data_IF_370351526370
#
_entry.id   IF_370351526370
#
_cell.length_a   1.000
_cell.length_b   1.000
_cell.length_c   1.000
_cell.angle_alpha   90.00
_cell.angle_beta   90.00
_cell.angle_gamma   90.00
#
_symmetry.space_group_name_H-M   'P 1'
#
loop_
_entity.id
_entity.type
_entity.pdbx_description
1 polymer ?
#
# COMPACT_ATOMS: atom_id res chain seq x y z
N UNK A 1 20.54 3.21 -19.30
CA UNK A 1 20.78 1.95 -18.43
C UNK A 1 18.61 2.30 -17.76
N UNK A 2 18.13 0.95 -18.03
CA UNK A 2 16.99 0.83 -17.22
C UNK A 2 16.48 0.06 -16.65
N UNK A 3 15.23 -0.30 -15.53
CA UNK A 3 15.06 -1.15 -14.55
C UNK A 3 13.91 -1.98 -15.25
N UNK A 4 13.88 -3.15 -14.67
CA UNK A 4 12.67 -3.81 -14.67
C UNK A 4 12.38 -4.30 -13.74
N UNK A 5 11.19 -3.99 -13.14
CA UNK A 5 10.19 -4.61 -11.94
C UNK A 5 8.56 -4.95 -12.35
N UNK A 6 8.21 -5.30 -10.84
CA UNK A 6 6.90 -5.38 -11.17
C UNK A 6 5.71 -5.16 -10.43
N UNK A 7 4.15 -5.11 -10.56
CA UNK A 7 3.37 -4.38 -9.39
C UNK A 7 2.96 -6.29 -8.60
N UNK A 8 2.83 -5.90 -7.28
CA UNK A 8 2.40 -6.54 -6.46
C UNK A 8 1.04 -6.32 -6.03
N UNK A 9 0.25 -6.80 -6.44
CA UNK A 9 -1.38 -6.41 -6.51
C UNK A 9 -2.23 -8.17 -6.17
N UNK A 10 -1.60 -9.15 -6.60
CA UNK A 10 -2.07 -10.41 -5.91
C UNK A 10 -1.65 -10.99 -4.77
N UNK A 11 -2.47 -11.47 -3.58
CA UNK A 11 -1.52 -11.91 -2.52
C UNK A 11 -1.01 -13.30 -2.79
N UNK A 12 -0.87 -14.07 -3.30
CA UNK A 12 0.18 -14.51 -3.94
C UNK A 12 1.41 -13.67 -4.14
N UNK A 13 1.34 -12.73 -5.16
CA UNK A 13 2.33 -12.34 -5.37
C UNK A 13 3.60 -11.78 -3.71
N UNK A 14 2.71 -11.87 -3.01
CA UNK A 14 2.85 -10.64 -1.77
C UNK A 14 3.97 -11.97 -0.82
N UNK A 15 3.39 -13.48 -1.03
CA UNK A 15 3.61 -14.50 -0.03
C UNK A 15 4.52 -15.43 -0.68
N UNK A 16 4.60 -14.94 -2.38
CA UNK A 16 5.89 -15.29 -2.82
C UNK A 16 6.77 -14.15 -3.86
N UNK A 17 7.15 -13.08 -2.78
CA UNK A 17 8.08 -12.24 -3.47
C UNK A 17 9.14 -12.11 -3.26
N UNK A 18 9.85 -13.21 -2.63
CA UNK A 18 11.15 -13.47 -2.83
C UNK A 18 11.60 -14.23 -4.23
N UNK A 19 11.03 -15.06 -4.22
CA UNK A 19 11.16 -15.68 -5.78
C UNK A 19 10.99 -14.45 -7.08
N UNK A 20 9.96 -13.86 -6.96
CA UNK A 20 9.58 -12.49 -7.58
C UNK A 20 11.03 -12.06 -7.92
N UNK A 21 11.54 -11.75 -6.72
CA UNK A 21 13.11 -10.60 -6.34
C UNK A 21 14.08 -11.24 -7.01
N UNK A 22 14.24 -12.30 -7.29
CA UNK A 22 15.41 -13.10 -8.23
C UNK A 22 14.98 -12.24 -9.17
N UNK A 23 14.38 -11.77 -10.35
CA UNK A 23 14.27 -10.96 -11.20
C UNK A 23 13.74 -9.96 -11.56
N UNK A 24 12.91 -9.16 -10.63
CA UNK A 24 12.39 -8.03 -10.22
C UNK A 24 13.27 -6.81 -9.61
N UNK A 25 13.37 -5.90 -10.30
CA UNK A 25 14.33 -5.24 -9.35
C UNK A 25 13.32 -3.93 -8.78
N UNK A 26 12.52 -3.88 -8.92
CA UNK A 26 11.19 -3.11 -8.31
C UNK A 26 10.39 -3.60 -7.49
N UNK A 27 9.49 -3.32 -6.81
CA UNK A 27 8.35 -3.97 -6.51
C UNK A 27 7.54 -1.93 -6.44
N UNK A 28 6.35 -2.62 -7.26
CA UNK A 28 5.04 -1.49 -7.25
C UNK A 28 3.72 -2.07 -6.40
N UNK A 29 3.40 -1.41 -4.92
CA UNK A 29 1.87 -2.02 -4.58
C UNK A 29 1.09 -1.19 -5.40
N UNK A 30 0.52 -2.12 -5.94
CA UNK A 30 -0.78 -2.21 -6.84
C UNK A 30 -1.82 -2.61 -6.13
N UNK A 31 -1.73 -1.39 -4.39
CA UNK A 31 -2.49 -1.51 -3.28
C UNK A 31 -4.51 -1.41 -3.71
N UNK A 32 -5.13 -1.15 -4.70
CA UNK A 32 -6.22 -1.38 -5.36
C UNK A 32 -6.50 -2.35 -5.26
N UNK A 33 -6.20 -3.45 -6.59
CA UNK A 33 -6.33 -4.36 -6.71
C UNK A 33 -5.37 -5.66 -5.84
N UNK A 34 -4.48 -5.33 -4.65
CA UNK A 34 -4.61 -6.17 -3.76
C UNK A 34 -5.13 -5.90 -2.45
N UNK A 35 -6.28 -4.87 -2.23
CA UNK A 35 -7.41 -4.70 -1.25
C UNK A 35 -8.31 -5.41 -1.75
N UNK A 36 -8.81 -5.38 -3.40
CA UNK A 36 -9.81 -6.19 -4.26
C UNK A 36 -9.60 -7.50 -3.60
N UNK A 37 -8.63 -8.37 -4.12
CA UNK A 37 -7.95 -9.81 -3.58
C UNK A 37 -8.30 -10.58 -2.40
N UNK A 38 -7.57 -9.46 -1.57
CA UNK A 38 -7.42 -9.68 -0.02
C UNK A 38 -8.90 -9.70 0.33
N UNK A 39 -9.76 -9.03 0.19
CA UNK A 39 -11.17 -8.65 1.05
C UNK A 39 -11.94 -9.87 0.37
N UNK A 40 -11.67 -9.56 -1.20
CA UNK A 40 -12.87 -10.62 -1.83
C UNK A 40 -14.05 -9.49 -2.26
N UNK A 41 -13.71 -8.75 -2.89
CA UNK A 41 -14.37 -7.43 -2.72
C UNK A 41 -13.90 -6.72 -4.27
N UNK A 42 -15.38 -6.83 -5.50
CA UNK A 42 -14.91 -6.08 -6.56
C UNK A 42 -15.22 -4.42 -5.76
N UNK A 43 -14.32 -3.56 -6.10
CA UNK A 43 -14.49 -1.98 -5.80
C UNK A 43 -15.86 -1.54 -6.51
N UNK A 44 -15.75 -1.97 -8.12
CA UNK A 44 -17.15 -1.13 -8.61
C UNK A 44 -18.48 -2.15 -8.61
N UNK A 45 -18.83 -2.67 -7.73
CA UNK A 45 -19.52 -3.77 -6.84
C UNK A 45 -20.19 -2.80 -5.61
N UNK A 46 -18.77 -2.45 -4.66
CA UNK A 46 -18.69 -2.54 -3.61
C UNK A 46 -19.63 -1.26 -2.80
N UNK A 47 -19.58 -0.49 -3.37
CA UNK A 47 -20.13 0.73 -3.41
C UNK A 47 -21.64 0.74 -2.74
N UNK A 48 -22.49 0.06 -3.17
CA UNK A 48 -23.63 -0.66 -2.67
C UNK A 48 -24.44 -1.22 -1.33
N UNK A 49 -22.88 -1.58 -0.81
CA UNK A 49 -22.62 -2.09 0.80
C UNK A 49 -22.41 -1.37 1.37
N UNK A 50 -20.52 -0.88 0.94
CA UNK A 50 -19.63 -0.24 1.74
C UNK A 50 -20.41 0.65 2.92
N UNK A 51 -20.98 1.71 2.94
CA UNK A 51 -21.65 2.55 3.47
C UNK A 51 -22.43 2.22 4.89
N UNK A 52 -23.34 0.80 4.67
CA UNK A 52 -23.88 0.17 5.29
C UNK A 52 -23.03 -0.80 6.05
N UNK A 53 -21.64 -0.99 5.74
CA UNK A 53 -21.10 -1.54 6.65
C UNK A 53 -20.05 -0.41 7.23
N UNK A 54 -19.93 0.24 6.97
CA UNK A 54 -19.43 1.53 7.75
C UNK A 54 -19.98 2.33 8.78
N UNK A 55 -21.50 2.41 8.63
CA UNK A 55 -22.51 2.81 9.96
C UNK A 55 -22.93 1.79 10.48
N UNK A 56 -22.43 0.56 10.32
CA UNK A 56 -23.06 -0.50 11.20
C UNK A 56 -21.33 -0.95 11.99
N UNK A 57 -20.20 -0.04 11.74
CA UNK A 57 -18.89 -0.56 12.22
C UNK A 57 -18.65 -1.50 11.90
N UNK A 58 -18.73 -2.50 11.20
CA UNK A 58 -18.10 -3.42 10.26
C UNK A 58 -16.70 -2.96 9.43
N UNK A 59 -16.35 -1.47 9.28
CA UNK A 59 -15.39 -1.09 8.45
C UNK A 59 -15.78 0.28 9.50
N UNK A 60 -14.16 0.31 9.56
CA UNK A 60 -14.13 1.60 10.53
C UNK A 60 -13.71 2.82 9.46
N UNK A 61 -13.04 2.86 7.81
CA UNK A 61 -12.86 3.41 6.85
C UNK A 61 -13.44 2.94 5.63
N UNK A 62 -13.64 3.09 4.18
CA UNK A 62 -13.91 2.61 3.21
C UNK A 62 -11.86 1.97 3.34
N UNK A 63 -11.70 0.78 2.72
CA UNK A 63 -10.55 0.14 2.84
C UNK A 63 -9.58 0.74 1.27
N UNK A 64 -11.00 0.93 0.36
CA UNK A 64 -9.93 1.39 -0.98
C UNK A 64 -9.87 2.94 -0.99
N UNK A 65 -9.96 3.82 -0.26
CA UNK A 65 -9.47 4.81 0.28
C UNK A 65 -8.50 5.04 1.30
N UNK A 66 -8.62 4.49 2.73
CA UNK A 66 -6.80 4.33 3.15
C UNK A 66 -6.88 2.54 3.30
N UNK A 67 -5.39 2.44 3.43
CA UNK A 67 -5.17 1.29 3.68
C UNK A 67 -5.43 0.31 4.85
N UNK A 68 -6.01 -1.02 4.80
CA UNK A 68 -6.11 -1.74 5.48
C UNK A 68 -4.87 -2.30 5.90
N UNK A 69 -4.49 -1.40 7.53
CA UNK A 69 -3.09 -1.97 7.73
C UNK A 69 -2.71 -3.72 8.52
N UNK A 70 -3.95 -4.32 9.19
CA UNK A 70 -4.35 -5.70 9.74
C UNK A 70 -3.99 -6.32 8.70
N UNK A 71 -4.65 -6.61 7.43
CA UNK A 71 -4.87 -7.64 6.26
C UNK A 71 -3.81 -6.89 5.25
N UNK A 72 -4.40 -6.19 4.52
CA UNK A 72 -3.64 -5.42 3.25
C UNK A 72 -1.82 -4.93 3.71
N UNK A 73 -1.91 -4.50 4.47
CA UNK A 73 -0.54 -3.91 5.34
C UNK A 73 0.36 -5.28 5.42
N UNK A 74 -0.34 -6.11 6.09
CA UNK A 74 0.36 -7.67 6.52
C UNK A 74 0.76 -8.08 5.12
N UNK A 75 0.36 -8.17 4.14
CA UNK A 75 0.97 -8.86 2.84
C UNK A 75 2.01 -8.15 2.30
N UNK A 76 1.65 -6.76 2.60
CA UNK A 76 2.92 -5.44 1.78
C UNK A 76 4.15 -5.53 3.13
N UNK A 77 4.12 -6.00 4.32
CA UNK A 77 5.26 -6.04 4.94
C UNK A 77 5.73 -7.38 5.33
N UNK A 78 5.17 -8.82 4.49
CA UNK A 78 5.50 -9.75 3.65
C UNK A 78 6.30 -9.63 2.49
N UNK A 79 6.01 -9.07 1.91
CA UNK A 79 6.22 -8.94 0.29
C UNK A 79 7.58 -8.08 0.90
N UNK A 80 7.46 -6.76 1.87
CA UNK A 80 8.79 -6.08 1.30
C UNK A 80 10.22 -7.04 1.95
N UNK A 81 9.81 -7.79 3.33
CA UNK A 81 10.27 -8.82 4.08
C UNK A 81 11.09 -9.58 3.02
N UNK A 82 10.46 -10.36 2.34
CA UNK A 82 10.43 -11.45 1.72
C UNK A 82 11.64 -10.74 0.16
N UNK A 83 11.34 -10.18 -0.26
CA UNK A 83 11.72 -9.04 -1.60
C UNK A 83 13.13 -8.88 -1.24
N UNK A 84 13.11 -8.16 -0.40
CA UNK A 84 14.68 -7.35 0.45
C UNK A 84 15.44 -8.33 0.96
N UNK A 85 14.78 -9.90 1.68
CA UNK A 85 15.86 -10.73 1.68
C UNK A 85 16.61 -11.37 0.62
N UNK A 86 16.00 -11.86 -0.57
CA UNK A 86 16.18 -11.83 -1.58
C UNK A 86 17.56 -10.73 -2.71
N UNK A 87 16.62 -10.11 -2.75
CA UNK A 87 17.63 -8.52 -3.25
C UNK A 87 17.50 -7.31 -2.03
N UNK A 88 18.47 -7.18 -1.35
CA UNK A 88 18.68 -5.96 -0.71
C UNK A 88 18.58 -4.64 -1.12
N UNK A 89 19.01 -4.54 -2.53
CA UNK A 89 18.80 -3.43 -3.15
C UNK A 89 17.44 -2.92 -4.02
N UNK A 90 16.60 -4.23 -3.85
CA UNK A 90 15.55 -3.88 -4.31
C UNK A 90 14.31 -2.52 -3.73
N UNK A 91 14.14 -2.14 -5.01
CA UNK A 91 13.19 -1.02 -4.06
C UNK A 91 12.11 -0.86 -4.41
N UNK A 92 11.33 -0.40 -3.00
CA UNK A 92 9.58 -1.10 -2.78
C UNK A 92 8.86 0.71 -3.09
N UNK A 93 7.66 0.34 -3.90
CA UNK A 93 6.92 1.78 -3.49
C UNK A 93 5.41 1.11 -3.63
N UNK A 94 4.45 2.16 -3.80
CA UNK A 94 3.07 2.14 -3.73
C UNK A 94 2.63 2.94 -4.94
N UNK A 95 1.99 2.32 -5.45
CA UNK A 95 0.82 3.21 -6.03
C UNK A 95 -0.57 3.26 -5.80
N UNK A 96 -1.22 4.07 -6.46
CA UNK A 96 -2.58 4.38 -6.40
C UNK A 96 -3.38 5.41 -5.09
N UNK A 97 -4.66 5.29 -4.79
CA UNK A 97 -5.46 6.35 -4.00
C UNK A 97 -4.71 6.45 -2.67
N UNK A 98 -4.07 5.23 -2.31
CA UNK A 98 -3.58 4.96 -0.45
C UNK A 98 -2.50 5.50 -0.72
N UNK A 99 -1.52 5.71 -1.93
CA UNK A 99 0.01 6.80 -1.69
C UNK A 99 -0.72 8.48 -1.74
N UNK A 100 -1.96 8.30 -1.97
CA UNK A 100 -2.47 10.21 -1.49
C UNK A 100 -2.69 10.16 0.31
N UNK A 101 -2.57 9.06 0.69
CA UNK A 101 -3.60 9.12 1.87
C UNK A 101 -2.67 9.38 3.36
N UNK A 102 -3.06 9.98 3.98
CA UNK A 102 -1.58 10.40 4.87
C UNK A 102 -1.24 9.12 6.19
N UNK A 103 -2.85 8.50 6.80
CA UNK A 103 -2.92 7.39 7.21
C UNK A 103 -1.57 6.26 6.48
N UNK A 104 -2.02 6.14 5.31
CA UNK A 104 -1.53 5.27 4.51
C UNK A 104 0.36 5.18 4.37
N UNK A 105 0.33 6.48 3.72
CA UNK A 105 1.29 7.00 3.60
C UNK A 105 2.70 6.81 5.24
N UNK A 106 2.15 6.97 6.04
CA UNK A 106 2.41 6.89 7.55
C UNK A 106 2.97 4.70 7.64
N UNK A 107 1.86 4.32 7.05
CA UNK A 107 2.21 3.10 7.11
C UNK A 107 3.53 2.53 6.53
N UNK A 108 3.53 2.76 4.81
CA UNK A 108 4.42 3.15 4.31
C UNK A 108 5.96 3.09 4.64
N UNK A 109 5.91 4.47 5.56
CA UNK A 109 7.26 4.90 5.70
C UNK A 109 7.78 3.72 7.10
N UNK A 110 6.48 3.18 7.93
CA UNK A 110 7.32 2.32 9.15
C UNK A 110 7.39 0.77 8.04
N UNK A 111 6.81 0.61 7.28
CA UNK A 111 6.97 -0.42 6.45
C UNK A 111 8.71 -0.61 5.44
N UNK A 112 9.00 0.62 5.73
CA UNK A 112 10.28 0.73 4.89
C UNK A 112 10.33 0.68 3.27
N UNK A 113 9.29 1.21 2.90
CA UNK A 113 8.75 1.50 1.38
C UNK A 113 9.78 3.02 1.14
N UNK A 114 10.57 2.59 -0.23
CA UNK A 114 10.76 3.68 -1.11
C UNK A 114 10.59 4.97 -1.15
N UNK A 115 9.13 5.00 -1.64
CA UNK A 115 8.34 6.07 -2.74
C UNK A 115 6.85 5.30 -1.87
N UNK A 116 6.09 7.00 -2.25
CA UNK A 116 4.80 6.72 -2.54
C UNK A 116 4.42 7.63 -3.57
N UNK A 117 3.26 6.95 -4.79
CA UNK A 117 2.94 7.62 -6.07
C UNK A 117 1.46 7.55 -5.81
N UNK A 118 1.13 9.17 -5.97
CA UNK A 118 -0.35 9.48 -5.93
C UNK A 118 -0.41 10.63 -7.03
N UNK A 119 -1.97 10.77 -7.34
CA UNK A 119 -2.27 11.41 -8.11
C UNK A 119 -1.79 13.17 -8.21
N UNK A 120 -1.74 13.77 -9.01
CA UNK A 120 -1.01 15.08 -8.62
C UNK A 120 -1.21 16.16 -7.55
N UNK A 121 -2.26 16.44 -8.19
CA UNK A 121 -2.78 17.09 -6.68
C UNK A 121 -3.21 16.64 -4.83
N UNK A 122 -2.59 15.43 -5.17
CA UNK A 122 -2.30 14.87 -3.74
C UNK A 122 -1.02 14.88 -3.13
N UNK A 123 -0.21 14.81 -4.17
CA UNK A 123 1.52 15.27 -3.90
C UNK A 123 2.04 15.97 -2.93
N UNK A 124 1.42 17.45 -2.47
CA UNK A 124 1.62 17.98 -1.58
C UNK A 124 1.47 17.27 0.07
N UNK A 125 -0.30 16.96 -0.28
CA UNK A 125 -0.31 16.20 1.09
C UNK A 125 0.53 14.81 1.25
N UNK A 126 0.87 13.99 0.32
CA UNK A 126 1.77 12.80 0.98
C UNK A 126 3.56 13.40 0.98
N UNK A 127 3.71 14.15 0.70
CA UNK A 127 5.03 14.97 0.66
C UNK A 127 4.75 15.51 2.72
N UNK A 128 3.87 15.94 3.22
CA UNK A 128 3.35 16.23 4.25
C UNK A 128 3.68 15.61 5.05
N UNK A 129 2.56 14.63 5.07
CA UNK A 129 2.63 12.81 5.65
C UNK A 129 3.73 12.56 5.66
N UNK A 130 4.47 12.01 4.44
CA UNK A 130 6.08 11.70 4.62
C UNK A 130 6.88 12.37 5.29
N UNK A 131 7.01 13.74 5.55
CA UNK A 131 8.05 14.24 6.18
C UNK A 131 7.17 14.11 7.74
N UNK A 132 6.20 14.20 8.14
CA UNK A 132 6.28 14.20 9.67
C UNK A 132 6.21 12.32 10.08
N UNK A 133 5.89 11.51 9.30
CA UNK A 133 6.34 10.45 9.16
C UNK A 133 7.61 10.02 9.86
N UNK A 134 8.48 10.51 8.97
CA UNK A 134 9.92 10.86 9.15
C UNK A 134 10.12 11.19 10.44
N UNK A 135 9.74 12.19 11.21
CA UNK A 135 9.67 13.06 12.55
C UNK A 135 9.32 12.44 13.49
N UNK A 136 8.68 11.10 13.52
CA UNK A 136 7.59 10.63 14.49
C UNK A 136 6.63 11.30 15.20
N UNK A 137 6.06 12.45 14.23
CA UNK A 137 4.89 13.21 14.84
C UNK A 137 3.70 12.29 14.43
N UNK A 138 2.52 12.44 15.53
CA UNK A 138 1.46 11.59 15.31
C UNK A 138 0.44 12.36 14.05
N UNK A 139 -0.11 11.11 13.74
CA UNK A 139 -0.65 11.07 11.94
C UNK A 139 -1.78 12.48 13.01
N UNK A 140 -1.34 13.65 12.15
CA UNK A 140 -2.99 14.72 12.37
C UNK A 140 -3.64 14.82 11.86
N UNK A 141 -5.00 14.46 12.10
CA UNK A 141 -6.18 14.17 11.82
C UNK A 141 -7.22 15.28 12.08
N UNK A 142 -6.55 16.53 11.67
CA UNK A 142 -7.29 17.57 11.38
C UNK A 142 -7.87 17.94 9.95
#
# INVERSE_FOLDING_TARGET
>A
EYLVGTMIELPRAALRAGDIAETAEFFSFGTNDLTQTTYGLSRDDSASFLEKYQQRGIFEHDPFASLDIEGVGELIEIACERGRKVRNSLKLGICGEHGGDPASVFFCHKAGLDYVSCSPYRVPIARLAAAQAALGGPLKTE
#
